data_IF_687337208572
#
_entry.id   IF_687337208572
#
_cell.length_a   1.000
_cell.length_b   1.000
_cell.length_c   1.000
_cell.angle_alpha   90.00
_cell.angle_beta   90.00
_cell.angle_gamma   90.00
#
_symmetry.space_group_name_H-M   'P 1'
#
loop_
_entity.id
_entity.type
_entity.pdbx_description
1 polymer ?
#
# COMPACT_ATOMS: atom_id res chain seq x y z
N UNK A 1 -13.17 -1.66 -1.22
CA UNK A 1 -12.14 -1.30 -0.48
C UNK A 1 -11.62 -0.54 -1.84
N UNK A 2 -10.71 0.77 -1.10
CA UNK A 2 -9.93 1.52 -2.43
C UNK A 2 -8.74 1.92 -1.94
N UNK A 3 -7.22 1.82 -2.68
CA UNK A 3 -6.62 2.10 -2.81
C UNK A 3 -5.79 3.45 -2.87
N UNK A 4 -5.47 4.42 -2.64
CA UNK A 4 -5.14 6.00 -3.24
C UNK A 4 -3.70 5.81 -3.54
N UNK A 5 -3.23 5.90 -4.45
CA UNK A 5 -1.66 6.50 -4.73
C UNK A 5 -1.46 7.54 -4.85
N UNK A 6 -0.89 8.17 -4.14
CA UNK A 6 -0.25 9.34 -3.79
C UNK A 6 0.87 10.00 -4.41
N UNK A 7 0.99 10.90 -5.65
CA UNK A 7 1.85 11.06 -6.74
C UNK A 7 2.03 13.01 -6.23
N UNK A 8 3.64 12.98 -5.71
CA UNK A 8 3.93 14.01 -5.54
C UNK A 8 4.67 15.02 -6.67
N UNK A 9 4.86 16.06 -7.07
CA UNK A 9 5.87 16.80 -8.30
C UNK A 9 6.48 17.41 -7.81
N UNK A 10 7.62 16.82 -7.51
CA UNK A 10 8.64 18.12 -6.40
C UNK A 10 8.98 19.45 -7.03
N UNK A 11 8.53 19.69 -8.42
CA UNK A 11 8.89 21.24 -8.84
C UNK A 11 7.90 21.79 -8.24
N UNK A 12 6.53 21.41 -9.32
CA UNK A 12 5.50 22.37 -8.96
C UNK A 12 5.21 22.48 -7.68
N UNK A 13 4.87 21.52 -6.98
CA UNK A 13 4.46 20.62 -5.47
C UNK A 13 2.83 20.22 -6.10
N UNK A 14 2.89 20.15 -7.26
CA UNK A 14 1.68 19.17 -7.70
C UNK A 14 0.71 18.06 -7.25
N UNK A 15 -0.02 17.92 -6.82
CA UNK A 15 -0.42 16.41 -5.89
C UNK A 15 -1.47 15.61 -6.84
N UNK A 16 -0.97 14.71 -7.77
CA UNK A 16 -1.99 13.73 -8.26
C UNK A 16 -2.30 12.81 -7.59
N UNK A 17 -3.56 12.00 -7.55
CA UNK A 17 -4.14 11.04 -6.70
C UNK A 17 -4.63 9.87 -7.74
N UNK A 18 -4.20 8.55 -7.68
CA UNK A 18 -4.93 7.42 -8.73
C UNK A 18 -5.39 6.61 -8.07
N UNK A 19 -6.90 6.55 -7.54
CA UNK A 19 -7.80 5.62 -6.93
C UNK A 19 -7.90 4.50 -7.76
N UNK A 20 -7.42 3.54 -7.16
CA UNK A 20 -7.73 1.22 -7.61
C UNK A 20 -9.29 1.17 -6.41
N UNK A 21 -10.21 1.02 -7.34
CA UNK A 21 -11.34 0.14 -6.93
C UNK A 21 -11.18 -1.30 -6.45
N UNK A 22 -11.96 -2.06 -5.50
CA UNK A 22 -11.80 -3.25 -5.30
C UNK A 22 -13.27 -3.63 -4.53
N UNK A 23 -13.39 -5.21 -5.11
CA UNK A 23 -14.67 -6.01 -4.91
C UNK A 23 -14.18 -7.07 -4.42
N UNK A 24 -14.80 -7.49 -3.57
CA UNK A 24 -14.85 -8.95 -2.97
C UNK A 24 -14.61 -9.46 -3.93
N UNK A 25 -13.99 -10.75 -3.83
CA UNK A 25 -13.83 -11.90 -4.80
C UNK A 25 -12.53 -13.14 -4.62
N UNK A 26 -11.95 -13.12 -5.94
CA UNK A 26 -10.39 -13.77 -5.45
C UNK A 26 -9.47 -12.65 -5.15
N UNK A 27 -8.44 -13.44 -4.12
CA UNK A 27 -7.33 -12.56 -3.72
C UNK A 27 -6.41 -11.68 -4.57
N UNK A 28 -6.62 -10.26 -4.58
CA UNK A 28 -5.61 -9.96 -5.57
C UNK A 28 -4.17 -10.26 -4.90
N UNK A 29 -3.09 -10.42 -6.57
CA UNK A 29 -1.71 -10.48 -5.99
C UNK A 29 -1.13 -9.61 -5.41
N UNK A 30 -1.16 -8.12 -5.55
CA UNK A 30 -0.24 -6.99 -5.15
C UNK A 30 -1.33 -6.52 -3.42
N UNK A 31 -2.66 -6.80 -3.30
CA UNK A 31 -2.92 -7.07 -1.77
C UNK A 31 -2.63 -7.52 -0.77
N UNK A 32 -1.80 -9.44 -1.45
CA UNK A 32 -1.39 -9.96 -0.69
C UNK A 32 -0.22 -10.03 -0.34
N UNK A 33 0.76 -9.36 -1.15
CA UNK A 33 1.93 -8.97 -0.42
C UNK A 33 1.70 -7.61 0.44
N UNK A 34 1.37 -6.67 0.18
CA UNK A 34 0.93 -5.49 0.73
C UNK A 34 0.65 -5.94 2.80
N UNK A 35 -0.57 -6.64 2.15
CA UNK A 35 -0.82 -7.31 3.62
C UNK A 35 -0.34 -7.75 4.08
N UNK A 36 0.93 -8.66 3.68
CA UNK A 36 1.61 -9.57 4.66
C UNK A 36 2.78 -8.26 5.61
N UNK A 37 3.17 -7.10 4.80
CA UNK A 37 4.16 -6.39 5.59
C UNK A 37 3.22 -5.48 6.15
N UNK A 38 2.32 -5.21 6.02
CA UNK A 38 1.12 -4.71 7.13
C UNK A 38 1.02 -5.26 8.34
N UNK A 39 0.81 -6.84 8.20
CA UNK A 39 0.47 -7.67 9.37
C UNK A 39 1.97 -7.55 10.38
N UNK A 40 3.20 -7.09 9.50
CA UNK A 40 4.75 -7.33 9.82
C UNK A 40 4.39 -6.64 11.41
N UNK A 41 4.24 -5.60 10.80
CA UNK A 41 3.89 -3.97 11.92
C UNK A 41 3.45 -4.14 12.75
N UNK A 42 2.16 -5.06 12.19
CA UNK A 42 1.30 -5.66 13.42
C UNK A 42 1.65 -5.99 14.67
N UNK A 43 2.55 -7.35 14.35
CA UNK A 43 3.35 -7.74 15.47
C UNK A 43 4.83 -7.48 15.74
N UNK A 44 5.16 -6.31 15.40
CA UNK A 44 6.56 -5.87 16.19
C UNK A 44 5.92 -5.08 17.12
N UNK A 45 4.29 -4.75 17.51
CA UNK A 45 3.99 -3.44 18.39
C UNK A 45 3.93 -4.65 19.47
N UNK A 46 3.52 -6.08 19.75
CA UNK A 46 3.44 -6.21 20.75
C UNK A 46 4.96 -6.30 21.78
N UNK A 47 5.64 -5.70 21.54
CA UNK A 47 7.06 -5.55 22.05
C UNK A 47 6.55 -3.63 22.96
N UNK A 48 5.43 -3.72 24.00
CA UNK A 48 4.50 -3.10 24.81
C UNK A 48 5.42 -2.00 25.22
N UNK A 49 6.69 -1.53 25.04
CA UNK A 49 7.68 -0.81 25.86
C UNK A 49 8.56 0.22 24.60
N UNK A 50 8.24 -0.15 23.61
CA UNK A 50 9.15 0.78 22.46
C UNK A 50 7.76 1.23 21.46
N UNK A 51 7.15 2.34 21.75
CA UNK A 51 6.12 3.45 21.51
C UNK A 51 6.70 4.55 20.83
N UNK A 52 7.75 4.08 20.15
CA UNK A 52 8.28 5.10 19.04
C UNK A 52 7.64 4.26 17.45
N UNK A 53 7.09 5.16 16.83
CA UNK A 53 6.35 4.96 15.43
C UNK A 53 7.52 4.42 14.77
N UNK A 54 7.38 3.11 14.99
CA UNK A 54 8.45 1.97 13.56
C UNK A 54 7.47 2.36 12.33
N UNK A 55 8.26 3.23 11.57
CA UNK A 55 8.06 3.49 10.82
C UNK A 55 9.19 2.28 9.67
N UNK A 56 8.35 1.44 9.32
CA UNK A 56 9.30 0.22 8.77
C UNK A 56 9.37 0.75 7.34
N UNK A 57 10.49 1.28 6.88
CA UNK A 57 10.22 0.94 5.13
C UNK A 57 10.22 -0.32 4.64
N UNK A 58 8.82 -0.38 3.92
CA UNK A 58 8.35 -1.26 3.02
C UNK A 58 8.92 -1.82 2.09
N UNK A 59 10.06 -0.84 2.08
CA UNK A 59 11.08 -0.66 0.55
C UNK A 59 10.29 -0.23 -0.87
N UNK A 60 11.26 -0.09 -1.64
CA UNK A 60 10.18 0.07 -3.08
C UNK A 60 9.21 -0.64 -3.56
N UNK A 61 8.22 -0.32 -3.64
CA UNK A 61 7.10 -1.63 -4.58
C UNK A 61 6.96 -1.11 -6.37
N UNK A 62 6.64 -2.26 -6.73
CA UNK A 62 6.64 -1.57 -8.05
C UNK A 62 5.30 -1.72 -8.40
N UNK A 63 4.94 0.01 -9.02
CA UNK A 63 3.12 0.07 -9.18
C UNK A 63 2.96 -0.56 -10.31
N UNK A 64 3.72 -1.11 -11.21
CA UNK A 64 2.91 -2.21 -12.28
C UNK A 64 2.53 -3.23 -11.55
N UNK A 65 2.86 -4.04 -10.54
CA UNK A 65 2.48 -5.06 -10.24
C UNK A 65 0.97 -4.64 -9.73
N UNK A 66 0.21 -3.67 -9.55
CA UNK A 66 -1.05 -3.20 -9.55
C UNK A 66 -1.24 -3.44 -10.73
N UNK A 67 -2.61 -4.05 -11.58
CA UNK A 67 -3.12 -4.66 -12.42
C UNK A 67 -4.11 -3.21 -13.43
N UNK A 68 -4.04 -1.98 -13.28
CA UNK A 68 -5.04 -0.91 -13.66
C UNK A 68 -6.13 -0.82 -14.74
N UNK A 69 -4.74 -1.47 -16.14
CA UNK A 69 -5.00 -1.50 -17.17
C UNK A 69 -6.23 -2.65 -17.33
N UNK A 70 -7.29 -3.12 -17.11
CA UNK A 70 -8.19 -3.76 -17.10
C UNK A 70 -8.67 -5.55 -16.65
N UNK A 71 -8.28 -5.49 -16.43
CA UNK A 71 -9.16 -6.64 -14.79
C UNK A 71 -10.18 -5.82 -14.13
N UNK A 72 -11.18 -6.20 -14.35
CA UNK A 72 -12.62 -6.41 -13.96
C UNK A 72 -12.80 -6.55 -12.58
N UNK A 73 -12.16 -6.27 -11.56
CA UNK A 73 -11.75 -6.67 -10.03
C UNK A 73 -13.60 -7.09 -9.67
#
# INVERSE_FOLDING_TARGET
MELHMVHLNPETKGIAVVGVLYKAGSPDHFLSKLIKDIKSIEHDEMDKNKKEEIEKEMGVMDPREIKIGGKKY
#
